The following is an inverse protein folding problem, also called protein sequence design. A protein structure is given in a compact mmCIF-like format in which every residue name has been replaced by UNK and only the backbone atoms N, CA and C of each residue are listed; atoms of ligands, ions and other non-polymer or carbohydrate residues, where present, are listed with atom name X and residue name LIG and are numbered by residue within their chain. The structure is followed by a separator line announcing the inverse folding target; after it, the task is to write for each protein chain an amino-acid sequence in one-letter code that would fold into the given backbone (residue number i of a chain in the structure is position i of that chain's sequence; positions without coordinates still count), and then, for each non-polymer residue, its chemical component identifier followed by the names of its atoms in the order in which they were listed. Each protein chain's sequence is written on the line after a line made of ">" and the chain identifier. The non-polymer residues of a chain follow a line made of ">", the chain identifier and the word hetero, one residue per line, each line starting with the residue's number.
data_IF_181975926373
#
_entry.id   IF_181975926373
#
_cell.length_a   1.000
_cell.length_b   1.000
_cell.length_c   1.000
_cell.angle_alpha   90.00
_cell.angle_beta   90.00
_cell.angle_gamma   90.00
#
_symmetry.space_group_name_H-M   'P 1'
#
loop_
_entity.id
_entity.type
_entity.pdbx_description
1 polymer ?
#
# COMPACT_ATOMS: atom_id res chain seq x y z
N UNK A 1 -10.79 -19.52 4.39
CA UNK A 1 -9.69 -20.39 3.68
C UNK A 1 -9.42 -19.51 2.58
N UNK A 2 -7.69 -18.89 3.18
CA UNK A 2 -7.04 -18.06 1.94
C UNK A 2 -6.80 -18.07 0.68
N UNK A 3 -7.54 -17.33 0.04
CA UNK A 3 -7.61 -17.01 -1.59
C UNK A 3 -5.97 -17.66 -1.99
N UNK A 4 -5.57 -18.43 -2.10
CA UNK A 4 -4.31 -18.75 -3.15
C UNK A 4 -4.15 -18.57 -4.46
N UNK A 5 -2.98 -18.20 -5.11
CA UNK A 5 -3.21 -17.67 -6.37
C UNK A 5 -2.22 -18.66 -7.07
N UNK A 6 -2.40 -19.03 -8.62
CA UNK A 6 -1.56 -19.63 -9.18
C UNK A 6 -0.71 -18.80 -10.29
N UNK A 7 0.61 -18.95 -10.81
CA UNK A 7 1.29 -18.84 -11.37
C UNK A 7 2.52 -19.76 -11.70
N UNK A 8 3.03 -19.39 -13.15
CA UNK A 8 3.85 -20.14 -13.77
C UNK A 8 5.14 -21.09 -12.69
N UNK A 9 4.67 -22.03 -12.28
CA UNK A 9 5.44 -22.69 -11.44
C UNK A 9 5.83 -21.96 -10.12
N UNK A 10 4.91 -21.37 -9.83
CA UNK A 10 4.60 -21.21 -8.02
C UNK A 10 3.09 -20.84 -7.90
N UNK A 11 3.09 -20.86 -6.53
CA UNK A 11 1.25 -21.12 -5.69
C UNK A 11 1.66 -20.11 -4.91
N UNK A 12 1.09 -18.52 -4.65
CA UNK A 12 1.26 -17.75 -3.50
C UNK A 12 -0.70 -16.64 -3.15
N UNK A 13 -0.04 -16.61 -1.31
CA UNK A 13 -1.05 -15.70 -0.71
C UNK A 13 -0.76 -14.88 -0.46
N UNK A 14 0.19 -13.23 -0.92
CA UNK A 14 0.91 -12.32 -0.63
C UNK A 14 0.14 -11.10 -0.31
N UNK A 15 0.32 -10.74 0.93
CA UNK A 15 -0.29 -9.37 1.54
C UNK A 15 0.42 -8.29 1.84
N UNK A 16 0.07 -7.33 1.71
CA UNK A 16 1.45 -6.57 2.73
C UNK A 16 0.21 -5.49 3.15
N UNK A 17 0.17 -5.01 4.24
CA UNK A 17 0.39 -3.74 5.30
C UNK A 17 1.25 -2.70 4.89
N UNK A 18 0.83 -1.37 3.89
CA UNK A 18 1.26 -0.17 3.94
C UNK A 18 0.74 1.06 4.99
N UNK A 19 1.82 1.40 5.02
CA UNK A 19 1.46 3.33 5.73
C UNK A 19 2.63 4.53 5.01
N UNK A 20 2.34 5.52 4.84
CA UNK A 20 2.93 6.47 5.04
C UNK A 20 2.32 7.95 5.31
N UNK A 21 3.01 8.82 5.56
CA UNK A 21 2.52 10.13 5.82
C UNK A 21 2.93 11.15 5.13
N UNK A 22 1.81 12.17 5.12
CA UNK A 22 2.25 13.49 4.47
C UNK A 22 3.81 14.36 5.13
N UNK A 23 4.57 14.58 4.65
CA UNK A 23 5.55 14.99 5.12
C UNK A 23 5.34 16.20 6.41
N UNK A 24 5.94 15.93 7.10
CA UNK A 24 5.45 16.91 8.09
C UNK A 24 4.54 16.79 8.87
N UNK A 25 3.93 15.36 8.75
CA UNK A 25 2.71 15.48 8.95
C UNK A 25 1.23 16.21 9.16
N UNK A 26 1.67 16.85 8.02
CA UNK A 26 0.39 18.00 7.72
C UNK A 26 -0.23 17.49 7.09
N UNK A 27 -1.59 18.26 7.97
CA UNK A 27 -3.09 17.49 8.19
C UNK A 27 -3.76 18.29 6.85
N UNK A 28 -3.36 17.73 5.22
CA UNK A 28 -3.45 18.33 4.28
C UNK A 28 -4.37 16.86 3.44
N UNK A 29 -4.34 15.95 4.02
CA UNK A 29 -5.54 14.96 3.29
C UNK A 29 -6.97 15.91 3.64
N UNK A 30 -7.42 16.70 3.25
CA UNK A 30 -9.14 17.01 3.35
C UNK A 30 -10.11 15.85 2.31
N UNK A 31 -11.01 15.43 3.24
CA UNK A 31 -11.75 14.20 2.33
C UNK A 31 -12.15 13.91 1.10
N UNK A 32 -12.12 15.52 0.40
CA UNK A 32 -12.07 15.56 -1.01
C UNK A 32 -10.54 14.99 -1.99
N UNK A 33 -9.70 15.59 -1.11
CA UNK A 33 -8.04 15.20 -1.42
C UNK A 33 -7.90 13.56 -1.33
N UNK A 34 -8.21 12.92 -0.34
CA UNK A 34 -8.34 12.17 0.08
C UNK A 34 -9.07 11.04 -0.71
N UNK A 35 -10.50 11.49 -0.81
CA UNK A 35 -11.13 10.43 -2.18
C UNK A 35 -10.57 10.05 -3.82
N UNK A 36 -10.10 11.47 -3.95
CA UNK A 36 -9.21 11.90 -5.41
C UNK A 36 -7.76 11.03 -5.13
N UNK A 37 -7.12 11.13 -4.01
CA UNK A 37 -5.71 9.92 -3.74
C UNK A 37 -6.22 8.65 -3.57
N UNK A 38 -7.38 8.02 -3.36
CA UNK A 38 -7.73 7.01 -3.53
C UNK A 38 -8.14 6.78 -4.67
N UNK A 39 -8.84 7.46 -5.38
CA UNK A 39 -9.03 7.18 -6.90
C UNK A 39 -7.73 7.06 -8.04
N UNK A 40 -6.86 8.05 -7.46
CA UNK A 40 -5.31 7.75 -7.93
C UNK A 40 -4.74 6.46 -7.70
N UNK A 41 -4.69 6.07 -6.38
CA UNK A 41 -4.29 4.85 -6.28
C UNK A 41 -4.34 3.45 -6.64
N UNK A 42 -5.49 3.23 -6.38
CA UNK A 42 -6.52 2.19 -7.37
C UNK A 42 -6.06 2.30 -8.92
N UNK A 43 -6.10 3.24 -9.60
CA UNK A 43 -5.61 3.16 -11.25
C UNK A 43 -4.27 3.16 -10.98
N UNK A 44 -3.05 3.61 -9.81
CA UNK A 44 -1.89 2.85 -10.10
C UNK A 44 -1.32 1.83 -9.70
N UNK A 45 -2.47 0.95 -9.18
CA UNK A 45 -2.51 -0.13 -8.26
C UNK A 45 -3.00 -1.49 -9.90
N UNK A 46 -3.79 -0.90 -10.54
CA UNK A 46 -4.51 -1.30 -11.82
C UNK A 46 -3.01 -1.38 -12.48
N UNK A 47 -2.91 -0.02 -13.17
CA UNK A 47 -1.38 -0.16 -14.10
C UNK A 47 -0.53 -0.68 -14.07
N UNK A 48 -0.21 -1.19 -12.42
CA UNK A 48 1.10 -2.27 -12.08
C UNK A 48 0.65 -3.08 -11.55
N UNK A 49 -0.37 -4.45 -12.11
CA UNK A 49 -1.35 -5.51 -11.82
C UNK A 49 -0.74 -6.40 -10.16
N UNK A 50 -1.50 -4.82 -9.42
CA UNK A 50 -1.29 -5.46 -8.13
C UNK A 50 -2.69 -5.35 -7.80
N UNK A 51 -3.27 -5.27 -6.74
CA UNK A 51 -4.65 -4.80 -5.87
C UNK A 51 -4.20 -4.55 -4.62
N UNK A 52 -5.49 -3.05 -4.66
CA UNK A 52 -5.33 -2.50 -3.39
C UNK A 52 -6.97 -3.60 -2.55
N UNK A 53 -6.58 -4.16 -1.64
CA UNK A 53 -7.68 -5.28 -1.17
C UNK A 53 -8.59 -4.10 0.27
N UNK A 54 -7.39 -3.03 0.60
CA UNK A 54 -8.62 -2.18 1.86
C UNK A 54 -7.66 -0.85 1.55
N UNK A 55 -8.45 0.57 1.56
CA UNK A 55 -7.34 1.31 1.85
C UNK A 55 -8.65 2.76 2.74
N UNK A 56 -7.74 3.11 3.58
CA UNK A 56 -8.39 4.15 4.37
C UNK A 56 -6.93 4.81 4.79
N UNK A 57 -7.77 6.83 4.96
CA UNK A 57 -6.70 7.79 5.26
C UNK A 57 -7.16 8.00 6.55
N UNK A 58 -6.22 9.24 7.03
CA UNK A 58 -6.68 10.13 7.81
C UNK A 58 -5.72 11.46 7.49
N UNK A 59 -5.87 12.42 7.50
CA UNK A 59 -5.76 13.90 7.44
C UNK A 59 -4.18 13.91 6.86
N UNK A 60 -3.72 13.02 7.65
CA UNK A 60 -2.09 13.14 7.43
C UNK A 60 -1.05 12.05 6.81
N UNK A 61 -2.32 10.64 6.66
CA UNK A 61 -1.77 9.77 6.53
C UNK A 61 -2.47 9.01 5.92
N UNK A 62 -2.03 7.23 5.10
CA UNK A 62 -2.79 6.70 4.63
C UNK A 62 -2.64 4.81 4.82
N UNK A 63 -3.19 4.23 4.82
CA UNK A 63 -3.20 3.03 5.41
C UNK A 63 -3.66 2.20 4.27
N UNK A 64 -3.18 1.14 3.33
CA UNK A 64 -3.25 0.29 2.39
C UNK A 64 -3.15 -1.63 2.55
N UNK A 65 -3.88 -2.15 2.50
CA UNK A 65 -3.82 -3.94 2.45
C UNK A 65 -3.98 -3.57 1.10
N UNK A 66 -2.68 -4.70 0.58
CA UNK A 66 -2.32 -4.78 -1.07
C UNK A 66 -1.88 -6.32 -1.18
N UNK A 67 -2.41 -6.62 -2.12
CA UNK A 67 -2.63 -7.74 -2.92
C UNK A 67 -1.44 -7.65 -4.18
N UNK A 68 -0.23 -8.70 -4.00
CA UNK A 68 0.43 -8.62 -5.04
C UNK A 68 0.79 -9.91 -5.69
N UNK A 69 1.74 -9.83 -6.51
CA UNK A 69 2.51 -11.09 -6.69
C UNK A 69 4.06 -11.56 -6.45
N UNK A 70 4.77 -12.52 -6.86
CA UNK A 70 6.38 -12.90 -6.08
C UNK A 70 7.26 -11.80 -7.19
N UNK A 71 6.67 -11.46 -7.81
CA UNK A 71 7.27 -10.52 -9.05
C UNK A 71 7.12 -9.21 -8.64
N UNK A 72 6.30 -8.82 -7.97
CA UNK A 72 6.68 -7.59 -7.68
C UNK A 72 7.73 -7.16 -6.31
N UNK A 73 8.02 -5.98 -6.73
CA UNK A 73 8.77 -5.79 -5.49
C UNK A 73 8.82 -4.09 -4.87
N UNK A 74 8.92 -4.32 -3.74
CA UNK A 74 8.08 -3.59 -2.65
C UNK A 74 8.31 -1.86 -2.67
N UNK A 75 9.58 -1.70 -3.09
CA UNK A 75 10.37 -0.34 -3.30
C UNK A 75 9.71 0.36 -4.61
N UNK A 76 9.76 -0.68 -5.45
CA UNK A 76 9.06 -0.59 -6.75
C UNK A 76 7.32 0.00 -6.32
N UNK A 77 6.91 -0.77 -5.91
CA UNK A 77 5.32 -0.47 -5.53
C UNK A 77 4.60 0.76 -5.49
N UNK A 78 6.18 1.22 -3.87
CA UNK A 78 5.86 2.28 -3.46
C UNK A 78 6.38 3.66 -3.66
N UNK A 79 7.67 3.85 -4.52
CA UNK A 79 8.20 4.34 -5.69
C UNK A 79 7.09 4.85 -6.45
N UNK A 80 6.12 3.87 -6.95
CA UNK A 80 4.90 3.94 -8.22
C UNK A 80 3.60 4.87 -7.50
N UNK A 81 3.49 4.23 -6.17
CA UNK A 81 2.39 4.71 -5.59
C UNK A 81 2.31 6.20 -4.66
N UNK A 82 3.82 5.97 -4.26
CA UNK A 82 3.87 7.62 -3.77
C UNK A 82 4.35 8.38 -4.40
N UNK A 83 5.46 8.60 -5.67
CA UNK A 83 5.73 9.42 -6.49
C UNK A 83 4.36 9.66 -7.83
N UNK A 84 3.74 9.09 -8.32
CA UNK A 84 2.82 9.52 -8.91
C UNK A 84 2.01 10.07 -8.51
N UNK A 85 0.78 9.80 -6.99
CA UNK A 85 0.34 10.18 -6.16
C UNK A 85 0.63 11.66 -5.86
N UNK A 86 1.77 11.99 -5.91
CA UNK A 86 2.25 12.89 -5.07
C UNK A 86 2.42 14.13 -6.24
N UNK A 87 2.76 13.90 -7.74
CA UNK A 87 2.95 14.55 -8.61
C UNK A 87 1.32 15.02 -9.31
N UNK A 88 0.27 13.91 -9.21
CA UNK A 88 -0.88 14.33 -9.60
C UNK A 88 -1.83 14.95 -8.64
N UNK A 89 -1.18 15.15 -7.49
CA UNK A 89 -2.25 15.34 -6.48
C UNK A 89 -2.07 17.20 -5.98
N UNK A 90 -0.51 17.00 -6.15
CA UNK A 90 -0.04 18.29 -6.59
C UNK A 90 -0.12 19.73 -7.48
N UNK A 91 -0.56 18.86 -8.83
CA UNK A 91 -1.46 19.46 -9.93
C UNK A 91 -2.43 19.81 -9.63
N UNK A 92 -3.60 18.88 -8.90
CA UNK A 92 -4.80 19.10 -9.18
C UNK A 92 -5.17 20.32 -8.10
N UNK A 93 -4.28 19.85 -6.66
CA UNK A 93 -4.31 20.91 -5.71
C UNK A 93 -3.59 21.69 -5.57
N UNK A 94 -3.17 23.00 -6.39
CA UNK A 94 -1.89 24.36 -5.75
C UNK A 94 -2.17 23.81 -4.44
N UNK A 95 -3.24 24.14 -3.78
CA UNK A 95 -3.00 24.82 -2.62
C UNK A 95 -2.31 23.64 -1.66
N UNK A 96 -2.23 22.26 -1.99
CA UNK A 96 -1.20 21.39 -1.19
C UNK A 96 -0.01 22.19 -0.96
N UNK A 97 0.69 22.42 -1.88
CA UNK A 97 1.85 23.03 -2.60
C UNK A 97 2.41 24.57 -1.37
N UNK A 98 1.12 25.22 -1.03
CA UNK A 98 1.29 26.40 0.14
C UNK A 98 1.81 26.06 1.44
N UNK A 99 1.14 24.59 1.31
CA UNK A 99 1.51 23.92 3.28
C UNK A 99 2.73 23.28 3.50
N UNK A 100 3.66 23.04 1.93
CA UNK A 100 4.11 22.26 1.85
C UNK A 100 5.75 22.90 1.07
N UNK A 101 5.95 23.61 1.69
CA UNK A 101 7.55 24.35 1.03
C UNK A 101 8.56 23.06 0.98
N UNK A 102 9.39 23.31 -0.15
CA UNK A 102 9.85 22.36 -0.92
C UNK A 102 9.30 21.06 -2.04
N UNK A 103 7.46 21.49 -1.87
CA UNK A 103 7.23 20.54 -2.97
C UNK A 103 7.47 18.94 -2.74
N UNK A 104 7.32 18.35 -1.93
CA UNK A 104 7.47 17.05 -1.08
C UNK A 104 6.16 17.01 -0.87
N UNK A 105 4.73 15.96 -1.61
CA UNK A 105 3.79 15.81 -0.48
C UNK A 105 3.81 15.09 0.61
N UNK A 106 4.74 13.70 0.10
CA UNK A 106 5.34 12.64 1.44
C UNK A 106 5.87 12.59 1.84
N UNK A 107 6.18 11.94 3.43
CA UNK A 107 7.68 11.71 3.87
C UNK A 107 8.21 10.56 2.84
N UNK A 108 9.76 11.01 3.21
CA UNK A 108 10.56 9.53 2.40
C UNK A 108 10.24 8.25 2.92
N UNK A 109 9.93 8.36 4.34
CA UNK A 109 10.00 7.09 5.02
C UNK A 109 8.61 6.03 4.84
N UNK A 110 8.12 5.09 4.20
CA UNK A 110 6.94 4.59 4.67
C UNK A 110 7.16 3.13 6.02
N UNK A 111 5.81 2.65 6.65
CA UNK A 111 6.11 1.18 7.15
C UNK A 111 5.33 0.54 5.96
N UNK A 112 5.75 -1.05 6.04
CA UNK A 112 5.90 -2.00 6.19
C UNK A 112 5.82 -3.42 6.66
N UNK A 113 4.53 -4.28 6.40
CA UNK A 113 4.02 -5.50 7.29
C UNK A 113 3.96 -6.77 6.20
N UNK A 114 4.03 -7.72 6.75
CA UNK A 114 3.55 -9.16 5.82
C UNK A 114 2.09 -9.03 6.63
N UNK A 115 1.13 -9.57 5.48
CA UNK A 115 0.03 -10.00 6.22
C UNK A 115 -0.57 -11.74 5.81
N UNK A 116 -1.24 -12.39 7.01
CA UNK A 116 -1.67 -13.66 6.80
C UNK A 116 -2.81 -13.70 7.30
N UNK A 117 -4.08 -14.58 6.39
CA UNK A 117 -5.34 -15.16 7.18
C UNK A 117 -4.57 -15.66 8.30
N UNK A 118 -4.03 -16.37 8.53
CA UNK A 118 -3.77 -17.26 9.51
C UNK A 118 -2.13 -16.28 10.47
N UNK A 119 -2.43 -17.06 12.04
CA UNK A 119 -1.31 -16.02 12.86
C UNK A 119 0.23 -17.58 12.75
N UNK A 120 0.89 -16.44 13.18
CA UNK A 120 2.14 -17.28 12.71
C UNK A 120 2.09 -18.12 14.05
N UNK A 121 1.73 -18.38 14.86
CA UNK A 121 1.46 -19.68 15.77
C UNK A 121 0.35 -20.36 14.96
N UNK A 122 -0.19 -20.53 14.01
CA UNK A 122 -1.34 -21.21 13.81
C UNK A 122 -0.31 -21.97 12.30
N UNK A 123 0.17 -21.21 11.82
CA UNK A 123 1.20 -21.66 10.68
C UNK A 123 2.16 -22.53 11.53
N UNK A 124 2.97 -22.32 12.53
CA UNK A 124 4.37 -22.97 13.00
C UNK A 124 3.45 -24.31 13.19
N UNK A 125 2.28 -24.31 14.08
CA UNK A 125 1.90 -25.46 14.47
C UNK A 125 1.21 -26.29 13.11
N UNK A 126 0.89 -25.59 11.71
CA UNK A 126 0.44 -26.45 11.22
C UNK A 126 1.70 -27.46 10.60
N UNK A 127 2.66 -26.67 10.15
CA UNK A 127 3.73 -26.82 9.55
C UNK A 127 4.68 -28.16 11.37
N UNK A 128 4.42 -27.98 12.11
CA UNK A 128 4.98 -29.16 12.96
C UNK A 128 4.03 -30.39 12.89
N UNK A 129 2.71 -29.80 12.69
CA UNK A 129 2.04 -31.84 12.63
C UNK A 129 1.96 -32.10 11.18
N UNK A 130 2.66 -31.59 10.41
CA UNK A 130 2.97 -32.33 9.12
C UNK A 130 3.57 -33.63 9.09
N UNK A 131 4.45 -34.18 10.16
CA UNK A 131 5.34 -35.34 9.91
C UNK A 131 4.59 -36.16 10.92
N UNK A 132 3.39 -35.76 11.21
CA UNK A 132 2.51 -37.00 12.82
C UNK A 132 1.65 -37.86 11.24
N UNK A 133 1.32 -37.32 10.01
CA UNK A 133 0.84 -38.38 9.37
C UNK A 133 1.21 -39.43 8.70
#
# INVERSE_FOLDING_TARGET
>A
MANVYHGRGYIYCIEYHIVWCVKYRRKVLTTQIENKLIEILNKIAEDNNFKILEINGDLDHIHLLIECSPQHYIPNILKALKGVSARLLMKEYPSIKGKLWGGHLWNPSYFVATVSENTEEQIRSYIQSQKEK
#
